data_IF_252907786343
#
_entry.id   IF_252907786343
#
_cell.length_a   1.000
_cell.length_b   1.000
_cell.length_c   1.000
_cell.angle_alpha   90.00
_cell.angle_beta   90.00
_cell.angle_gamma   90.00
#
_symmetry.space_group_name_H-M   'P 1'
#
loop_
_entity.id
_entity.type
_entity.pdbx_description
1 polymer ?
#
# COMPACT_ATOMS: atom_id res chain seq x y z
N UNK A 1 5.79 7.13 -20.56
CA UNK A 1 4.22 6.77 -20.47
C UNK A 1 4.24 6.85 -19.03
N UNK A 2 3.02 6.68 -18.85
CA UNK A 2 2.56 7.18 -17.26
C UNK A 2 2.00 5.35 -16.78
N UNK A 3 2.69 5.50 -15.56
CA UNK A 3 2.47 3.89 -15.03
C UNK A 3 1.03 3.62 -14.78
N UNK A 4 0.06 2.44 -15.12
CA UNK A 4 -0.77 2.54 -14.44
C UNK A 4 -1.21 0.98 -13.21
N UNK A 5 -1.97 1.32 -12.63
CA UNK A 5 -2.31 0.50 -11.63
C UNK A 5 -3.38 0.05 -11.69
N UNK A 6 -4.40 -1.17 -11.65
CA UNK A 6 -5.35 -1.49 -10.92
C UNK A 6 -5.10 -2.00 -9.86
N UNK A 7 -6.42 -1.84 -8.95
CA UNK A 7 -6.81 -2.10 -7.44
C UNK A 7 -8.29 -2.71 -7.19
N UNK A 8 -8.10 -3.73 -6.53
CA UNK A 8 -9.83 -4.54 -6.15
C UNK A 8 -10.08 -3.60 -5.51
N UNK A 9 -11.16 -3.86 -5.30
CA UNK A 9 -12.33 -3.46 -4.50
C UNK A 9 -12.02 -4.12 -3.07
N UNK A 10 -11.70 -5.39 -3.13
CA UNK A 10 -11.29 -6.00 -1.64
C UNK A 10 -10.02 -5.07 -1.64
N UNK A 11 -8.99 -5.13 -2.15
CA UNK A 11 -7.90 -4.38 -1.16
C UNK A 11 -8.54 -3.18 -0.55
N UNK A 12 -9.01 -2.06 -1.56
CA UNK A 12 -9.86 -0.61 -0.80
C UNK A 12 -10.36 -1.06 0.23
N UNK A 13 -11.30 -1.67 0.51
CA UNK A 13 -12.22 -2.66 1.74
C UNK A 13 -10.92 -2.72 2.92
N UNK A 14 -10.23 -3.88 2.36
CA UNK A 14 -9.19 -4.12 4.08
C UNK A 14 -8.35 -2.87 3.88
N UNK A 15 -8.47 -1.77 3.73
CA UNK A 15 -7.18 -0.65 3.65
C UNK A 15 -8.16 0.35 4.64
N UNK A 16 -9.49 0.43 3.92
CA UNK A 16 -10.26 1.33 4.85
C UNK A 16 -10.77 1.26 6.25
N UNK A 17 -10.88 -0.71 6.43
CA UNK A 17 -11.27 -1.09 7.50
C UNK A 17 -10.16 -1.16 8.64
N UNK A 18 -8.83 -1.33 7.87
CA UNK A 18 -7.62 -1.04 8.74
C UNK A 18 -7.86 0.77 9.81
N UNK A 19 -7.73 1.14 8.31
CA UNK A 19 -7.84 2.87 9.11
C UNK A 19 -8.95 3.00 10.08
N UNK A 20 -10.55 2.68 9.92
CA UNK A 20 -11.70 3.11 10.65
C UNK A 20 -11.31 2.07 11.60
N UNK A 21 -10.86 0.92 12.14
CA UNK A 21 -10.23 0.05 13.50
C UNK A 21 -9.37 1.23 14.37
N UNK A 22 -8.62 2.15 13.81
CA UNK A 22 -8.08 3.08 14.55
C UNK A 22 -8.39 4.56 14.90
N UNK A 23 -10.00 4.34 13.88
CA UNK A 23 -10.77 6.22 14.16
C UNK A 23 -9.49 6.81 13.78
N UNK A 24 -8.89 6.52 12.84
CA UNK A 24 -7.88 7.72 12.39
C UNK A 24 -6.75 8.46 13.30
N UNK A 25 -6.52 7.86 13.95
CA UNK A 25 -5.49 7.93 15.39
C UNK A 25 -4.25 8.40 15.68
N UNK A 26 -3.99 7.23 14.63
CA UNK A 26 -2.61 6.96 14.06
C UNK A 26 -2.34 6.46 12.99
N UNK A 27 -1.04 6.47 12.46
CA UNK A 27 -1.27 5.97 11.33
C UNK A 27 -0.59 4.25 11.20
N UNK A 28 -1.09 3.58 10.31
CA UNK A 28 -1.04 2.40 9.87
C UNK A 28 -1.41 1.85 8.15
N UNK A 29 -0.33 1.22 8.15
CA UNK A 29 -0.07 0.65 6.87
C UNK A 29 0.51 -1.01 6.62
N UNK A 30 0.70 -1.40 5.58
CA UNK A 30 1.34 -3.11 5.12
C UNK A 30 1.96 -3.10 3.91
N UNK A 31 1.80 -4.01 2.87
CA UNK A 31 2.36 -4.25 1.52
C UNK A 31 1.09 -4.55 0.96
N UNK A 32 1.32 -3.91 -0.72
CA UNK A 32 0.74 -4.71 -1.91
C UNK A 32 0.92 -6.02 -2.09
N UNK A 33 0.02 -6.68 -2.67
CA UNK A 33 0.14 -7.88 -3.06
C UNK A 33 -0.22 -7.79 -4.63
N UNK A 34 0.53 -8.19 -5.47
CA UNK A 34 -0.35 -8.48 -6.99
C UNK A 34 0.68 -8.97 -7.99
N UNK A 35 0.57 -8.27 -8.87
CA UNK A 35 1.21 -8.60 -10.38
C UNK A 35 1.77 -7.11 -11.01
N UNK A 36 3.32 -7.36 -11.45
CA UNK A 36 3.53 -6.66 -12.62
C UNK A 36 4.03 -6.84 -13.87
N UNK A 37 3.24 -6.47 -15.37
CA UNK A 37 4.08 -6.09 -16.54
C UNK A 37 4.21 -4.86 -17.10
N UNK A 38 5.68 -4.78 -17.01
CA UNK A 38 6.18 -3.49 -17.59
C UNK A 38 5.36 -2.61 -17.07
N UNK A 39 4.82 -1.64 -17.46
CA UNK A 39 4.49 -0.48 -16.69
C UNK A 39 3.26 -0.38 -15.90
N UNK A 40 2.58 -1.87 -15.98
CA UNK A 40 1.16 -1.71 -15.50
C UNK A 40 1.72 -2.76 -14.27
N UNK A 41 0.75 -2.06 -12.98
CA UNK A 41 0.52 -3.77 -11.77
C UNK A 41 -0.98 -3.71 -11.34
N UNK A 42 -1.24 -4.32 -10.61
CA UNK A 42 -2.40 -5.36 -10.62
C UNK A 42 -1.99 -5.26 -8.85
N UNK A 43 -2.95 -4.76 -8.47
CA UNK A 43 -2.86 -4.70 -6.80
C UNK A 43 -4.07 -5.76 -6.69
N UNK A 44 -3.87 -6.74 -5.99
CA UNK A 44 -5.10 -7.77 -5.61
C UNK A 44 -5.04 -8.06 -4.42
N UNK A 45 -4.33 -7.64 -3.64
CA UNK A 45 -4.51 -8.07 -2.31
C UNK A 45 -3.73 -7.02 -0.78
N UNK A 46 -3.40 -6.89 0.16
CA UNK A 46 -2.93 -6.26 0.86
C UNK A 46 -2.94 -6.43 2.34
N UNK A 47 -1.44 -6.22 2.31
CA UNK A 47 -1.22 -6.59 4.04
C UNK A 47 -2.00 -5.69 4.89
N UNK A 48 -2.58 -5.93 5.76
CA UNK A 48 -2.79 -5.15 6.77
C UNK A 48 -2.09 -5.51 8.75
N UNK A 49 -2.41 -4.17 8.93
CA UNK A 49 -1.67 -4.34 10.89
C UNK A 49 -2.84 -5.12 11.18
N UNK A 50 -1.76 -6.02 12.47
CA UNK A 50 -2.47 -6.70 13.85
C UNK A 50 -2.97 -4.97 14.57
N UNK A 51 -4.23 -4.53 15.16
CA UNK A 51 -4.62 -3.74 15.54
C UNK A 51 -3.74 -3.53 16.59
N UNK A 52 -3.50 -4.40 17.31
CA UNK A 52 -2.89 -4.21 18.95
C UNK A 52 -1.66 -3.82 18.84
N UNK A 53 -1.15 -4.25 17.79
CA UNK A 53 0.66 -3.67 17.43
C UNK A 53 1.04 -2.13 17.07
N UNK A 54 -0.45 -1.64 16.32
CA UNK A 54 0.08 -0.07 16.10
C UNK A 54 0.48 0.33 17.02
N UNK A 55 1.72 0.99 17.00
CA UNK A 55 2.27 1.78 17.73
C UNK A 55 2.54 3.45 16.99
N UNK A 56 2.24 4.52 17.74
CA UNK A 56 2.77 6.16 17.44
C UNK A 56 1.53 6.40 16.89
N UNK A 57 1.36 7.70 16.80
CA UNK A 57 0.36 8.73 16.19
C UNK A 57 0.75 9.08 14.91
N UNK A 58 2.43 9.03 14.81
CA UNK A 58 2.64 9.93 13.01
C UNK A 58 3.45 8.99 12.57
N UNK A 59 3.60 8.12 12.99
CA UNK A 59 4.76 7.04 12.00
C UNK A 59 4.56 5.44 11.93
N UNK A 60 4.92 5.44 11.27
CA UNK A 60 4.42 3.80 10.77
C UNK A 60 6.21 3.06 10.58
N UNK A 61 5.95 1.94 11.22
CA UNK A 61 6.63 1.12 11.32
C UNK A 61 6.60 0.03 10.80
N UNK A 62 7.09 -0.64 9.54
CA UNK A 62 7.08 -2.23 8.95
C UNK A 62 7.87 -2.98 9.29
N UNK A 63 6.81 -3.66 10.26
CA UNK A 63 8.28 -5.35 10.56
C UNK A 63 8.10 -6.40 9.39
N UNK A 64 9.33 -5.96 9.03
CA UNK A 64 9.49 -6.89 7.40
C UNK A 64 9.43 -8.76 8.00
N UNK A 65 9.79 -9.49 8.89
CA UNK A 65 9.96 -10.47 9.40
C UNK A 65 8.23 -10.90 9.69
N UNK A 66 7.63 -10.20 10.10
CA UNK A 66 6.09 -9.93 10.43
C UNK A 66 5.20 -10.18 9.20
N UNK A 67 5.46 -8.75 8.51
CA UNK A 67 4.80 -8.11 7.07
C UNK A 67 4.89 -9.67 6.22
N UNK A 68 6.29 -9.87 6.20
CA UNK A 68 6.23 -11.30 5.06
C UNK A 68 5.97 -12.33 4.81
N UNK A 69 5.64 -12.62 6.40
CA UNK A 69 5.05 -13.57 7.22
C UNK A 69 3.24 -13.90 6.51
N UNK A 70 2.90 -12.69 6.85
CA UNK A 70 1.44 -12.09 6.29
C UNK A 70 1.60 -12.34 4.79
N UNK A 71 1.94 -11.65 4.30
CA UNK A 71 1.97 -11.73 2.46
C UNK A 71 2.47 -13.22 1.98
N UNK A 72 3.44 -14.18 2.19
CA UNK A 72 3.12 -15.30 1.89
C UNK A 72 1.71 -16.25 2.28
N UNK A 73 1.25 -15.76 3.66
CA UNK A 73 0.17 -16.15 3.73
C UNK A 73 -1.36 -16.00 2.79
N UNK A 74 -1.30 -14.52 2.42
CA UNK A 74 -2.16 -14.41 1.84
C UNK A 74 -1.89 -14.92 0.04
N UNK A 75 -0.74 -14.83 -0.18
CA UNK A 75 0.03 -15.27 -1.69
C UNK A 75 -0.77 -16.90 -2.06
N UNK A 76 -0.54 -17.32 -0.53
CA UNK A 76 -1.27 -19.26 -1.05
C UNK A 76 -2.50 -18.89 -1.17
N UNK A 77 -3.16 -18.21 -0.68
CA UNK A 77 -4.52 -17.90 -0.97
C UNK A 77 -5.15 -17.54 -2.88
N UNK A 78 -3.96 -17.65 -3.71
CA UNK A 78 -4.35 -17.16 -5.21
C UNK A 78 -3.98 -18.55 -5.79
N UNK A 79 -4.51 -18.80 -6.99
CA UNK A 79 -3.89 -19.86 -8.04
C UNK A 79 -2.94 -18.93 -8.33
N UNK A 80 -2.75 -18.21 -8.84
CA UNK A 80 -1.28 -17.19 -9.95
C UNK A 80 -1.11 -16.90 -8.23
N UNK A 81 0.56 -17.38 -7.87
CA UNK A 81 1.01 -16.35 -6.73
C UNK A 81 1.20 -14.65 -6.88
N UNK A 82 0.41 -14.27 -6.17
CA UNK A 82 0.69 -12.33 -6.12
C UNK A 82 2.14 -12.24 -5.51
N UNK A 83 2.74 -11.30 -6.18
CA UNK A 83 4.03 -10.70 -5.53
C UNK A 83 4.09 -10.07 -4.52
N UNK A 84 5.09 -9.26 -3.54
CA UNK A 84 5.14 -7.98 -3.10
C UNK A 84 5.70 -7.10 -3.90
N UNK A 85 4.38 -5.95 -4.38
CA UNK A 85 5.00 -5.07 -6.04
C UNK A 85 4.88 -3.55 -4.84
N UNK A 86 4.42 -3.47 -3.45
CA UNK A 86 4.92 -1.94 -3.24
C UNK A 86 4.20 -2.14 -1.45
N UNK A 87 4.48 -0.91 -1.02
CA UNK A 87 3.56 -0.58 0.67
C UNK A 87 2.54 0.47 0.07
N UNK A 88 1.96 0.68 1.60
CA UNK A 88 0.83 1.75 1.90
C UNK A 88 1.11 1.81 2.86
N UNK A 89 0.40 3.06 3.29
CA UNK A 89 0.25 3.63 4.72
C UNK A 89 -0.59 4.80 4.69
N UNK A 90 -1.35 5.08 5.86
CA UNK A 90 -2.46 6.41 5.92
C UNK A 90 -1.53 7.29 6.78
N UNK A 91 -1.69 8.92 6.22
CA UNK A 91 -1.76 9.80 6.51
C UNK A 91 -2.90 10.69 7.71
N UNK A 92 -2.49 10.56 8.73
CA UNK A 92 -3.27 11.42 9.55
C UNK A 92 -3.83 12.72 9.16
N UNK A 93 -3.16 13.62 8.70
CA UNK A 93 -3.50 14.74 8.60
C UNK A 93 -3.79 15.26 7.08
N UNK A 94 -4.08 13.64 6.44
CA UNK A 94 -4.54 14.38 4.93
C UNK A 94 -3.67 15.03 4.03
N UNK A 95 -2.33 14.97 4.06
CA UNK A 95 -1.20 15.66 3.28
C UNK A 95 -0.92 14.45 2.04
N UNK A 96 -0.76 14.62 1.06
CA UNK A 96 -0.33 13.73 0.11
C UNK A 96 1.59 14.02 -0.26
N UNK A 97 2.14 14.12 0.94
CA UNK A 97 3.58 14.09 0.80
C UNK A 97 4.28 13.24 1.55
N UNK A 98 5.29 13.04 0.48
CA UNK A 98 6.17 11.94 1.74
C UNK A 98 6.88 12.45 2.55
N UNK A 99 7.36 11.79 4.02
CA UNK A 99 8.19 12.43 4.89
C UNK A 99 9.70 11.66 4.51
N UNK A 100 10.51 12.78 4.74
CA UNK A 100 11.86 12.15 4.92
C UNK A 100 12.29 10.59 5.03
N UNK A 101 11.19 10.02 6.27
CA UNK A 101 11.55 8.98 6.67
C UNK A 101 10.59 7.90 5.81
N UNK A 102 9.62 8.59 5.07
CA UNK A 102 8.64 7.81 3.59
C UNK A 102 9.90 7.91 2.80
N UNK A 103 10.00 8.67 2.32
CA UNK A 103 11.39 9.06 0.82
C UNK A 103 12.49 7.98 1.01
N UNK A 104 13.21 7.77 2.72
CA UNK A 104 14.30 7.01 2.63
C UNK A 104 13.75 5.29 2.91
N UNK A 105 12.41 4.84 3.35
CA UNK A 105 12.01 3.54 3.40
C UNK A 105 11.48 3.17 2.25
N UNK A 106 10.97 4.32 1.23
CA UNK A 106 10.58 3.88 -0.45
C UNK A 106 11.77 3.50 -1.30
N UNK A 107 13.02 3.98 -1.06
CA UNK A 107 14.25 3.98 -1.51
C UNK A 107 15.07 2.65 -1.29
N UNK A 108 14.88 2.06 0.16
CA UNK A 108 14.78 0.58 0.48
C UNK A 108 13.99 -0.42 -0.05
N UNK A 109 12.94 -0.01 -0.33
CA UNK A 109 12.25 -0.81 -0.93
C UNK A 109 12.55 -1.31 -2.31
N UNK A 110 13.10 0.40 -3.01
CA UNK A 110 13.01 0.08 -4.52
C UNK A 110 14.55 -0.42 -4.83
N UNK A 111 15.52 -0.96 -3.51
CA UNK A 111 16.39 -1.29 -3.83
C UNK A 111 16.65 -2.73 -3.54
N UNK A 112 15.23 -3.41 -2.71
CA UNK A 112 15.10 -4.65 -2.69
C UNK A 112 14.39 -5.12 -4.04
N UNK A 113 13.12 -4.50 -4.54
CA UNK A 113 12.25 -4.85 -5.23
C UNK A 113 12.42 -4.35 -6.97
N UNK A 114 13.27 -3.23 -6.87
CA UNK A 114 13.36 -2.62 -7.86
C UNK A 114 12.46 -1.82 -7.90
N UNK A 115 11.72 -1.07 -8.87
CA UNK A 115 11.04 -0.74 -9.38
C UNK A 115 9.30 -1.16 -8.35
N UNK A 116 8.81 0.08 -7.81
CA UNK A 116 7.87 -0.63 -6.58
C UNK A 116 6.94 0.71 -6.55
N UNK A 117 5.61 -0.16 -5.98
CA UNK A 117 4.29 0.96 -5.28
C UNK A 117 4.60 1.34 -3.60
N UNK A 118 4.74 2.94 -3.81
CA UNK A 118 4.18 3.48 -2.52
C UNK A 118 2.90 4.62 -2.55
N UNK A 119 1.98 3.78 -1.66
CA UNK A 119 0.49 4.79 -2.01
C UNK A 119 0.49 5.01 -0.09
N UNK A 120 0.07 6.61 -0.24
CA UNK A 120 -0.52 7.16 1.10
C UNK A 120 -2.72 7.24 0.68
N UNK A 121 -2.68 6.26 1.81
CA UNK A 121 -4.40 6.85 2.19
C UNK A 121 -4.39 7.71 2.56
N UNK A 122 -5.46 8.98 2.14
CA UNK A 122 -5.60 10.47 2.98
C UNK A 122 -6.65 9.87 3.44
N UNK A 123 -7.02 10.68 4.55
CA UNK A 123 -8.57 10.38 5.27
C UNK A 123 -9.00 10.82 5.02
N UNK A 124 -10.09 11.17 5.19
CA UNK A 124 -11.76 12.18 4.62
C UNK A 124 -11.95 12.56 6.43
N UNK A 125 -12.79 13.50 5.93
CA UNK A 125 -13.39 14.36 7.38
C UNK A 125 -14.73 13.60 7.72
N UNK A 126 -15.08 12.28 6.80
CA UNK A 126 -16.10 11.31 7.68
C UNK A 126 -15.69 9.91 7.39
N UNK A 127 -14.60 9.56 8.39
CA UNK A 127 -13.97 8.23 7.87
C UNK A 127 -14.24 7.06 7.02
N UNK A 128 -14.25 7.15 5.97
CA UNK A 128 -13.92 6.69 4.55
C UNK A 128 -13.06 6.97 3.93
N UNK A 129 -12.22 5.92 3.23
CA UNK A 129 -10.94 5.84 2.61
C UNK A 129 -11.40 6.53 1.24
N UNK A 130 -10.85 8.06 1.08
CA UNK A 130 -11.30 8.70 -0.03
C UNK A 130 -10.65 8.63 -1.50
N UNK A 131 -9.37 9.11 -0.84
CA UNK A 131 -7.96 8.85 -1.75
C UNK A 131 -6.91 7.95 -1.76
N UNK A 132 -7.14 7.25 -2.12
CA UNK A 132 -5.34 6.57 -2.02
C UNK A 132 -4.60 6.85 -3.50
N UNK A 133 -3.26 8.09 -2.75
CA UNK A 133 -2.47 8.25 -3.80
C UNK A 133 -1.07 7.18 -4.34
N UNK A 134 -1.27 6.68 -5.55
CA UNK A 134 -0.12 5.94 -5.83
C UNK A 134 1.07 6.38 -6.33
N UNK A 135 2.48 6.18 -5.93
CA UNK A 135 3.40 6.18 -6.72
C UNK A 135 4.11 5.47 -7.12
N UNK A 136 4.68 5.25 -8.34
CA UNK A 136 6.21 4.85 -8.32
C UNK A 136 7.45 4.90 -8.16
N UNK A 137 7.97 4.05 -7.66
CA UNK A 137 9.57 3.97 -7.01
C UNK A 137 10.39 3.65 -8.22
N UNK A 138 11.20 4.04 -8.08
CA UNK A 138 12.69 3.92 -9.09
C UNK A 138 13.70 3.29 -8.03
N UNK A 139 14.69 2.62 -8.55
CA UNK A 139 15.57 2.61 -7.50
C UNK A 139 16.74 3.56 -7.09
N UNK A 140 16.68 4.76 -8.08
CA UNK A 140 16.93 6.28 -7.41
C UNK A 140 16.32 7.27 -6.37
N UNK A 141 14.70 6.27 -6.22
CA UNK A 141 14.35 6.78 -4.96
C UNK A 141 13.40 7.53 -5.77
N UNK A 142 13.37 8.15 -7.04
CA UNK A 142 12.51 9.13 -7.76
C UNK A 142 10.98 8.63 -7.93
N UNK A 143 9.75 9.47 -7.31
CA UNK A 143 8.65 8.67 -7.04
C UNK A 143 7.69 9.97 -8.07
N UNK A 144 6.83 8.56 -9.14
CA UNK A 144 6.11 9.30 -10.06
C UNK A 144 4.80 8.79 -10.10
N UNK A 145 4.04 9.64 -10.20
CA UNK A 145 2.14 9.34 -9.70
C UNK A 145 1.63 8.34 -10.61
N UNK A 146 1.16 7.53 -10.50
CA UNK A 146 0.36 6.53 -10.89
C UNK A 146 -0.92 6.83 -11.46
N UNK A 147 -1.49 5.99 -12.41
CA UNK A 147 -2.93 6.70 -13.04
C UNK A 147 -3.53 5.51 -12.34
N UNK A 148 -4.45 5.62 -11.24
CA UNK A 148 -4.94 4.42 -10.45
C UNK A 148 -6.42 4.62 -10.60
N UNK A 149 -6.86 2.72 -10.65
CA UNK A 149 -8.20 2.47 -11.31
C UNK A 149 -8.66 1.54 -10.59
N UNK A 150 -10.12 1.51 -9.85
CA UNK A 150 -10.43 0.54 -9.54
C UNK A 150 -11.13 -0.75 -10.50
N UNK A 151 -10.75 -1.95 -10.00
CA UNK A 151 -11.58 -2.68 -10.79
C UNK A 151 -12.43 -3.32 -10.18
N UNK A 152 -13.94 -3.81 -11.48
CA UNK A 152 -14.85 -4.17 -10.83
C UNK A 152 -14.66 -5.66 -10.32
N UNK A 153 -15.80 -6.15 -9.78
CA UNK A 153 -15.77 -7.76 -8.55
C UNK A 153 -15.85 -8.87 -9.38
N UNK A 154 -15.71 -8.87 -10.43
CA UNK A 154 -15.83 -9.87 -11.75
C UNK A 154 -14.62 -10.47 -12.08
N UNK A 155 -13.57 -10.50 -11.21
CA UNK A 155 -12.46 -11.18 -11.33
C UNK A 155 -12.47 -12.35 -10.86
N UNK A 156 -12.28 -13.74 -11.02
CA UNK A 156 -12.09 -14.92 -10.88
C UNK A 156 -10.91 -15.06 -10.14
#
# INVERSE_FOLDING_TARGET
>A
MSTQVTISKKTIRKIAAAIAAVNNSREVGGLFMGYRHSSKYRIVDATVPDCEKCSGVASFVLDGAEETAKAEALAGCYTNTPEIIGVWHSHIWGDAVFSLQDEESNWRLAQILGNCLSALALPEKQSNLRKLMIWEIDPAGEAKICRVACETENIP
#
